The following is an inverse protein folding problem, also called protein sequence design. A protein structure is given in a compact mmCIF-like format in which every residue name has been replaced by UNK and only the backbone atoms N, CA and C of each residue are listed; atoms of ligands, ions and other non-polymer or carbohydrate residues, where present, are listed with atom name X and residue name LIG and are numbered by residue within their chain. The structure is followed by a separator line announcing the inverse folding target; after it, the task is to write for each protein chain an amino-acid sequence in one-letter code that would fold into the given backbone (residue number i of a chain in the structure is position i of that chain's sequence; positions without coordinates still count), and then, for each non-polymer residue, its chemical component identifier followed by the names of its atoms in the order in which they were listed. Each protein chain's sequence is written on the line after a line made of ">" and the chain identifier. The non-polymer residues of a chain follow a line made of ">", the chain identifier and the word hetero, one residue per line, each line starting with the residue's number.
data_IF_686670966252
#
_entry.id   IF_686670966252
#
_cell.length_a   1.000
_cell.length_b   1.000
_cell.length_c   1.000
_cell.angle_alpha   90.00
_cell.angle_beta   90.00
_cell.angle_gamma   90.00
#
_symmetry.space_group_name_H-M   'P 1'
#
loop_
_entity.id
_entity.type
_entity.pdbx_description
1 polymer ?
#
# COMPACT_ATOMS: atom_id res chain seq x y z
N UNK A 1 4.59 -12.62 24.32
CA UNK A 1 5.67 -12.70 23.66
C UNK A 1 5.91 -11.40 22.87
N UNK A 2 7.28 -10.41 22.83
CA UNK A 2 7.09 -9.35 22.41
C UNK A 2 7.44 -10.08 20.74
N UNK A 3 6.97 -9.22 20.01
CA UNK A 3 7.17 -9.47 18.39
C UNK A 3 8.64 -8.89 17.77
N UNK A 4 9.22 -9.38 17.64
CA UNK A 4 10.53 -9.74 16.94
C UNK A 4 10.30 -8.31 15.90
N UNK A 5 10.85 -7.12 15.77
CA UNK A 5 10.55 -6.13 15.25
C UNK A 5 11.25 -6.22 13.59
N UNK A 6 12.51 -7.25 13.73
CA UNK A 6 13.52 -7.28 12.62
C UNK A 6 12.58 -8.73 11.51
N UNK A 7 11.98 -9.57 12.49
CA UNK A 7 10.86 -10.26 11.54
C UNK A 7 9.95 -10.00 11.04
N UNK A 8 9.11 -8.73 11.38
CA UNK A 8 8.03 -8.08 11.28
C UNK A 8 8.45 -6.78 9.88
N UNK A 9 9.76 -6.41 9.86
CA UNK A 9 9.91 -5.66 8.88
C UNK A 9 10.75 -6.72 7.57
N UNK A 10 11.43 -7.66 7.77
CA UNK A 10 11.36 -8.46 7.01
C UNK A 10 10.04 -8.64 6.36
N UNK A 11 8.98 -9.48 6.81
CA UNK A 11 8.06 -9.91 5.96
C UNK A 11 7.04 -8.63 5.32
N UNK A 12 6.74 -7.57 5.62
CA UNK A 12 6.67 -6.43 5.50
C UNK A 12 7.78 -5.66 3.77
N UNK A 13 8.84 -6.32 4.06
CA UNK A 13 9.65 -5.59 2.91
C UNK A 13 9.72 -6.91 1.99
N UNK A 14 8.73 -8.28 2.46
CA UNK A 14 9.04 -9.44 1.07
C UNK A 14 7.24 -8.84 0.69
N UNK A 15 6.66 -8.82 1.25
CA UNK A 15 5.08 -7.92 0.82
C UNK A 15 5.48 -6.98 -0.45
N UNK A 16 6.25 -6.02 -0.12
CA UNK A 16 7.07 -4.80 -1.18
C UNK A 16 7.42 -5.25 -2.38
N UNK A 17 8.11 -6.36 -2.21
CA UNK A 17 8.81 -6.79 -3.44
C UNK A 17 8.12 -7.35 -3.98
N UNK A 18 7.12 -8.51 -3.24
CA UNK A 18 6.21 -9.17 -4.15
C UNK A 18 5.32 -8.30 -5.12
N UNK A 19 4.95 -7.14 -4.41
CA UNK A 19 4.09 -6.24 -5.07
C UNK A 19 4.66 -5.18 -6.16
N UNK A 20 5.85 -5.34 -6.13
CA UNK A 20 6.87 -4.41 -7.30
C UNK A 20 7.00 -6.04 -8.51
N UNK A 21 7.11 -6.97 -7.84
CA UNK A 21 7.53 -7.73 -8.99
C UNK A 21 6.49 -8.11 -9.90
N UNK A 22 4.80 -8.41 -9.24
CA UNK A 22 3.79 -8.50 -9.82
C UNK A 22 2.70 -7.38 -10.76
N UNK A 23 3.84 -6.48 -10.17
CA UNK A 23 3.12 -4.70 -11.66
C UNK A 23 4.55 -4.85 -12.45
N UNK A 24 5.76 -5.17 -12.30
CA UNK A 24 6.35 -5.37 -13.40
C UNK A 24 6.09 -6.39 -14.57
N UNK A 25 5.54 -7.90 -13.47
CA UNK A 25 4.86 -8.86 -14.63
C UNK A 25 3.64 -7.98 -15.16
N UNK A 26 2.66 -7.63 -15.09
CA UNK A 26 1.78 -6.62 -16.06
C UNK A 26 2.33 -6.07 -16.90
N UNK A 27 3.26 -5.15 -16.56
CA UNK A 27 3.71 -4.63 -17.70
C UNK A 27 4.58 -5.41 -19.00
N UNK A 28 5.01 -6.52 -18.40
CA UNK A 28 6.69 -7.33 -19.23
C UNK A 28 5.34 -8.46 -20.00
N UNK A 29 4.34 -8.48 -19.60
CA UNK A 29 3.60 -9.74 -20.39
C UNK A 29 1.85 -9.59 -20.80
N UNK A 30 1.64 -8.30 -20.58
CA UNK A 30 0.39 -7.70 -20.75
C UNK A 30 -0.09 -7.36 -22.09
N UNK A 31 -0.83 -8.39 -22.50
CA UNK A 31 -1.50 -8.03 -23.91
C UNK A 31 -2.75 -6.71 -23.80
N UNK A 32 -2.74 -6.25 -22.20
CA UNK A 32 -3.69 -5.83 -21.41
C UNK A 32 -3.88 -4.17 -22.51
N UNK A 33 -5.25 -3.38 -22.43
CA UNK A 33 -5.22 -2.49 -22.65
C UNK A 33 -4.67 -1.21 -21.56
N UNK A 34 -4.08 -0.11 -21.43
CA UNK A 34 -3.56 0.67 -20.53
C UNK A 34 -4.29 0.98 -19.23
N UNK A 35 -5.93 0.99 -19.93
CA UNK A 35 -6.95 0.79 -18.66
C UNK A 35 -6.90 -0.51 -17.33
N UNK A 36 -6.55 -1.68 -18.25
CA UNK A 36 -6.54 -2.88 -17.29
C UNK A 36 -5.10 -2.40 -16.52
N UNK A 37 -4.53 -2.72 -17.04
CA UNK A 37 -3.21 -2.58 -16.65
C UNK A 37 -3.20 -1.73 -15.25
N UNK A 38 -3.95 -0.30 -15.57
CA UNK A 38 -3.38 0.46 -14.46
C UNK A 38 -4.37 -0.73 -13.32
N UNK A 39 -5.72 -1.01 -13.79
CA UNK A 39 -6.26 -1.26 -12.63
C UNK A 39 -5.84 -2.54 -12.00
N UNK A 40 -5.12 -3.11 -12.56
CA UNK A 40 -4.65 -4.78 -12.34
C UNK A 40 -3.36 -4.23 -10.94
N UNK A 41 -2.45 -2.88 -11.82
CA UNK A 41 -1.44 -2.57 -10.61
C UNK A 41 -2.06 -2.41 -8.95
N UNK A 42 -3.04 -0.95 -9.32
CA UNK A 42 -3.72 -0.55 -8.22
C UNK A 42 -4.31 -2.26 -7.41
N UNK A 43 -4.82 -3.24 -7.99
CA UNK A 43 -5.13 -4.29 -6.91
C UNK A 43 -4.20 -4.90 -6.87
N UNK A 44 -2.95 -4.63 -7.19
CA UNK A 44 -1.56 -5.44 -6.54
C UNK A 44 -1.34 -4.62 -5.43
N UNK A 45 -0.95 -2.79 -5.30
CA UNK A 45 -0.62 -2.27 -4.73
C UNK A 45 -1.61 -2.51 -3.08
N UNK A 46 -2.63 -2.44 -3.27
CA UNK A 46 -3.99 -2.31 -2.37
C UNK A 46 -3.62 -3.62 -1.46
N UNK A 47 -3.53 -4.82 -1.72
CA UNK A 47 -3.39 -5.96 -1.52
C UNK A 47 -2.29 -6.09 -0.58
N UNK A 48 -0.93 -5.60 -1.73
CA UNK A 48 0.30 -5.62 -0.79
C UNK A 48 -0.25 -4.89 0.76
N UNK A 49 -0.28 -3.53 0.59
CA UNK A 49 -0.48 -2.83 1.93
C UNK A 49 -1.53 -3.14 2.73
N UNK A 50 -2.65 -4.10 2.35
CA UNK A 50 -3.69 -5.16 3.42
C UNK A 50 -3.08 -6.39 4.26
N UNK A 51 -2.10 -6.92 3.47
CA UNK A 51 -1.00 -7.86 3.74
C UNK A 51 0.20 -6.81 5.29
N UNK A 52 0.80 -6.04 4.69
CA UNK A 52 1.53 -5.17 5.49
C UNK A 52 0.73 -4.67 6.82
N UNK A 53 -0.91 -4.23 6.75
CA UNK A 53 -1.26 -4.53 8.12
C UNK A 53 -1.42 -5.36 8.52
N UNK A 54 -1.41 -6.83 8.24
CA UNK A 54 -1.75 -8.13 8.96
C UNK A 54 -0.70 -8.47 9.33
N UNK A 55 0.15 -7.97 8.87
CA UNK A 55 2.16 -8.27 9.55
C UNK A 55 2.31 -6.90 10.95
N UNK A 56 1.52 -5.71 10.72
CA UNK A 56 1.70 -5.04 11.75
C UNK A 56 1.47 -5.54 13.41
N UNK A 57 2.01 -5.59 14.26
CA UNK A 57 1.72 -5.13 15.82
C UNK A 57 0.85 -4.43 16.25
N UNK A 58 -0.56 -4.35 16.90
CA UNK A 58 -1.58 -3.35 17.47
C UNK A 58 -0.89 -2.29 17.81
N UNK A 59 0.52 -2.57 19.07
CA UNK A 59 0.98 -1.35 19.31
C UNK A 59 2.42 -1.92 18.95
N UNK A 60 3.08 -1.22 17.60
CA UNK A 60 4.32 -1.42 17.12
C UNK A 60 5.57 -0.95 18.51
N UNK A 61 6.73 -1.81 18.18
CA UNK A 61 7.39 -1.35 19.35
C UNK A 61 8.86 -1.10 18.48
N UNK A 62 9.48 -0.09 18.59
CA UNK A 62 10.16 0.62 17.42
C UNK A 62 10.14 1.86 16.76
N UNK A 63 10.74 2.44 15.92
CA UNK A 63 10.78 3.83 15.30
C UNK A 63 10.09 3.07 13.63
N UNK A 64 10.55 2.39 13.39
CA UNK A 64 10.33 1.98 11.91
C UNK A 64 8.78 1.36 11.99
N UNK A 65 8.41 0.45 12.47
CA UNK A 65 6.91 -0.17 12.63
C UNK A 65 6.04 1.11 13.08
N UNK A 66 6.30 2.10 14.06
CA UNK A 66 5.77 3.27 13.91
C UNK A 66 5.70 3.97 12.95
N UNK A 67 6.47 4.32 11.99
CA UNK A 67 6.55 5.06 11.17
C UNK A 67 5.54 4.24 9.84
N UNK A 68 5.28 2.94 10.04
CA UNK A 68 4.88 2.18 8.70
C UNK A 68 3.30 2.36 9.38
N UNK A 69 2.99 2.09 10.86
CA UNK A 69 1.95 1.99 11.00
C UNK A 69 1.43 4.01 10.72
N UNK A 70 2.30 4.71 10.88
CA UNK A 70 1.67 6.02 10.78
C UNK A 70 1.19 6.25 9.19
N UNK A 71 2.30 6.19 8.35
CA UNK A 71 2.15 6.22 6.71
C UNK A 71 0.60 5.50 6.51
N UNK A 72 0.48 4.12 7.16
CA UNK A 72 -1.07 3.56 6.75
C UNK A 72 -2.20 4.31 7.62
N UNK A 73 -2.00 4.80 8.59
CA UNK A 73 -3.15 5.49 9.23
C UNK A 73 -3.30 6.89 8.31
N UNK A 74 -2.85 7.36 7.52
CA UNK A 74 -2.68 8.49 6.85
C UNK A 74 -3.82 7.95 5.71
N UNK A 75 -3.15 6.91 5.15
CA UNK A 75 -3.71 6.47 4.27
C UNK A 75 -5.76 5.88 4.36
N UNK A 76 -5.80 5.56 5.60
CA UNK A 76 -7.07 5.57 5.87
C UNK A 76 -7.98 6.65 6.28
N UNK A 77 -7.24 7.83 7.06
CA UNK A 77 -7.47 9.60 7.49
C UNK A 77 -8.08 9.57 6.06
N UNK A 78 -7.14 9.72 5.03
CA UNK A 78 -7.88 10.42 3.43
C UNK A 78 -8.46 9.51 2.73
N UNK A 79 -8.68 8.02 2.93
CA UNK A 79 -9.80 7.43 2.76
C UNK A 79 -11.01 7.89 3.00
N UNK A 80 -11.44 7.43 4.68
CA UNK A 80 -12.14 8.15 5.76
C UNK A 80 -12.68 9.60 4.91
N UNK A 81 -11.71 10.45 4.78
CA UNK A 81 -12.01 11.74 3.80
C UNK A 81 -12.84 11.77 2.65
N UNK A 82 -12.35 11.22 1.78
CA UNK A 82 -12.82 10.88 0.76
C UNK A 82 -13.79 10.23 0.56
N UNK A 83 -14.53 9.36 1.22
CA UNK A 83 -15.85 8.69 1.98
C UNK A 83 -17.01 9.64 1.81
N UNK A 84 -16.08 10.22 3.01
CA UNK A 84 -17.25 11.36 3.50
C UNK A 84 -17.52 12.72 2.55
N UNK A 85 -17.09 12.38 1.21
CA UNK A 85 -17.36 13.88 0.15
C UNK A 85 -18.36 13.05 -0.43
N UNK A 86 -19.35 14.11 -0.90
CA UNK A 86 -21.01 13.80 -1.51
C UNK A 86 -20.96 14.56 -2.91
N UNK A 87 -20.02 15.05 -2.67
CA UNK A 87 -19.75 16.83 -3.67
C UNK A 87 -19.11 15.83 -5.21
N UNK A 88 -18.89 14.79 -5.27
CA UNK A 88 -17.51 13.89 -6.62
C UNK A 88 -18.38 12.91 -7.09
N UNK A 89 -18.20 12.77 -8.24
CA UNK A 89 -19.05 11.56 -9.10
C UNK A 89 -18.14 10.09 -8.70
N UNK A 90 -18.85 9.26 -8.58
CA UNK A 90 -18.26 7.98 -8.41
C UNK A 90 -16.64 7.17 -9.04
N UNK A 91 -16.81 7.58 -10.51
CA UNK A 91 -15.85 7.94 -11.09
C UNK A 91 -14.46 8.56 -10.57
N UNK A 92 -15.06 9.54 -10.23
CA UNK A 92 -13.42 10.43 -9.82
C UNK A 92 -13.21 9.70 -8.58
N UNK A 93 -14.20 9.50 -7.64
CA UNK A 93 -13.82 9.08 -5.94
C UNK A 93 -12.95 7.67 -6.13
N UNK A 94 -13.80 7.05 -7.43
CA UNK A 94 -12.26 5.84 -7.52
C UNK A 94 -11.07 6.11 -8.25
N UNK A 95 -10.61 7.11 -9.31
CA UNK A 95 -9.49 7.55 -9.21
C UNK A 95 -8.68 8.39 -8.06
N UNK A 96 -9.39 8.88 -7.27
CA UNK A 96 -8.58 9.80 -5.66
C UNK A 96 -8.31 8.49 -4.78
N UNK A 97 -9.33 7.38 -5.00
CA UNK A 97 -9.24 6.01 -3.81
C UNK A 97 -7.45 5.28 -4.30
N UNK A 98 -7.63 5.46 -5.99
CA UNK A 98 -6.20 5.06 -6.45
C UNK A 98 -4.93 5.62 -6.14
N UNK A 99 -5.21 6.98 -6.47
CA UNK A 99 -4.11 7.87 -5.82
C UNK A 99 -3.90 7.73 -4.99
N UNK A 100 -4.75 7.88 -3.64
CA UNK A 100 -4.28 8.06 -2.07
C UNK A 100 -3.38 6.35 -2.05
N UNK A 101 -4.32 5.58 -2.79
CA UNK A 101 -3.26 3.62 -2.49
C UNK A 101 -1.77 4.04 -3.05
N UNK A 102 -1.98 4.29 -4.13
CA UNK A 102 -0.84 4.44 -4.97
C UNK A 102 0.33 4.93 -3.98
N UNK A 103 0.30 6.33 -3.81
CA UNK A 103 1.02 7.10 -2.50
C UNK A 103 1.45 6.62 -1.37
N UNK A 104 0.41 5.67 -0.71
CA UNK A 104 0.85 4.97 0.21
C UNK A 104 1.43 4.10 0.51
N UNK A 105 1.76 3.15 -1.06
CA UNK A 105 2.35 2.18 -1.56
C UNK A 105 3.71 2.72 -1.92
N UNK A 106 3.64 4.05 -2.85
CA UNK A 106 5.56 4.74 -2.51
C UNK A 106 6.22 4.82 -1.30
N UNK A 107 4.90 5.40 -0.44
CA UNK A 107 5.82 5.80 0.83
C UNK A 107 6.33 4.85 2.04
N UNK A 108 5.18 4.25 1.69
CA UNK A 108 6.11 2.82 2.55
C UNK A 108 6.85 1.75 1.71
N UNK A 109 7.18 1.87 0.66
CA UNK A 109 8.44 1.18 -0.15
C UNK A 109 9.45 1.91 -0.02
N UNK A 110 9.55 3.51 -0.32
CA UNK A 110 10.84 4.44 0.25
C UNK A 110 10.96 4.24 1.71
N UNK A 111 10.40 4.12 2.67
CA UNK A 111 11.08 4.09 3.90
C UNK A 111 11.63 2.76 3.98
N UNK A 112 11.55 1.40 3.43
CA UNK A 112 12.06 0.29 3.42
C UNK A 112 13.04 -0.03 2.52
N UNK A 113 13.79 1.01 1.50
CA UNK A 113 14.69 1.49 0.53
C UNK A 113 15.46 2.45 1.63
N UNK A 114 15.61 2.99 2.30
CA UNK A 114 16.49 4.58 2.72
C UNK A 114 17.71 3.41 3.87
N UNK A 115 17.75 1.83 3.55
CA UNK A 115 18.58 1.11 4.47
C UNK A 115 18.93 -0.41 3.65
#
# INVERSE_FOLDING_TARGET
>A
MAVDEGQVLAGVRSAVLLALDNRRGLVAFGRLEARDLDQQARAVEREALEQIRKLLPPVPTGQRLQQLKTRLTRMDEALQALAARHDIAERSRALERDDITWRAFEDVSWLLEEH
#
